data_IF_299875914530
#
_entry.id   IF_299875914530
#
_cell.length_a   1.000
_cell.length_b   1.000
_cell.length_c   1.000
_cell.angle_alpha   90.00
_cell.angle_beta   90.00
_cell.angle_gamma   90.00
#
_symmetry.space_group_name_H-M   'P 1'
#
loop_
_entity.id
_entity.type
_entity.pdbx_description
1 polymer ?
#
# COMPACT_ATOMS: atom_id res chain seq x y z
N UNK A 1 20.27 6.42 -13.81
CA UNK A 1 19.52 6.24 -12.53
C UNK A 1 18.22 5.49 -12.53
N UNK A 2 18.62 4.38 -12.03
CA UNK A 2 17.50 3.22 -12.11
C UNK A 2 16.28 3.79 -11.33
N UNK A 3 15.13 4.11 -11.92
CA UNK A 3 13.90 4.26 -11.67
C UNK A 3 13.52 2.74 -10.37
N UNK A 4 13.23 3.84 -9.30
CA UNK A 4 12.81 2.18 -8.04
C UNK A 4 11.80 2.14 -8.87
N UNK A 5 11.68 0.72 -8.62
CA UNK A 5 10.21 -0.11 -8.79
C UNK A 5 9.15 0.42 -8.03
N UNK A 6 7.95 0.15 -7.95
CA UNK A 6 6.86 0.21 -7.11
C UNK A 6 6.60 -1.24 -6.17
N UNK A 7 6.88 -1.40 -5.06
CA UNK A 7 6.45 -2.78 -4.72
C UNK A 7 5.24 -3.07 -3.86
N UNK A 8 4.74 -4.01 -3.77
CA UNK A 8 3.54 -4.58 -3.05
C UNK A 8 3.83 -5.72 -1.99
N UNK A 9 2.62 -5.87 -1.28
CA UNK A 9 2.79 -7.29 -0.69
C UNK A 9 1.74 -7.29 0.86
N UNK A 10 0.76 -8.16 0.96
CA UNK A 10 0.44 -8.52 2.07
C UNK A 10 1.26 -7.78 3.29
N UNK A 11 1.25 -7.41 4.41
CA UNK A 11 2.40 -7.29 5.49
C UNK A 11 1.92 -7.37 6.64
N UNK A 12 0.81 -8.38 6.49
CA UNK A 12 -0.13 -9.22 7.99
C UNK A 12 0.07 -10.34 7.60
N UNK A 13 0.34 -11.19 8.92
CA UNK A 13 0.63 -12.71 8.81
C UNK A 13 -1.16 -13.66 7.79
N UNK A 14 -0.50 -14.76 7.63
CA UNK A 14 -1.54 -15.51 7.00
C UNK A 14 -2.06 -16.11 7.31
N UNK A 15 -4.26 -15.60 7.44
CA UNK A 15 -4.69 -16.51 7.73
C UNK A 15 -6.35 -15.56 7.97
N UNK A 16 -7.10 -15.96 8.81
CA UNK A 16 -8.25 -15.34 9.15
C UNK A 16 -8.27 -14.22 10.17
N UNK A 17 -8.38 -13.13 9.90
CA UNK A 17 -8.36 -11.92 10.94
C UNK A 17 -9.51 -11.10 10.40
N UNK A 18 -9.29 -9.66 11.66
CA UNK A 18 -10.41 -9.18 11.50
C UNK A 18 -9.57 -7.86 10.90
N UNK A 19 -8.76 -7.58 10.57
CA UNK A 19 -7.95 -6.69 9.61
C UNK A 19 -7.01 -7.38 8.89
N UNK A 20 -6.37 -7.43 7.70
CA UNK A 20 -5.56 -7.50 6.76
C UNK A 20 -4.74 -6.03 6.56
N UNK A 21 -3.55 -5.98 6.25
CA UNK A 21 -2.73 -4.83 5.53
C UNK A 21 -2.19 -5.07 4.36
N UNK A 22 -2.18 -4.47 3.55
CA UNK A 22 -1.48 -4.36 2.42
C UNK A 22 -0.28 -3.05 2.06
N UNK A 23 0.29 -3.33 2.20
CA UNK A 23 1.71 -2.41 1.94
C UNK A 23 2.01 -2.55 0.41
N UNK A 24 2.38 -0.65 0.12
CA UNK A 24 2.56 -0.29 -1.25
C UNK A 24 3.57 0.44 -0.93
N UNK A 25 5.40 0.41 -1.29
CA UNK A 25 6.18 1.27 -1.55
C UNK A 25 6.90 1.42 -2.54
N UNK A 26 7.02 2.79 -2.82
CA UNK A 26 7.82 3.57 -4.04
C UNK A 26 7.18 4.60 -5.01
N UNK A 27 7.59 5.00 -5.87
CA UNK A 27 7.14 6.56 -6.85
C UNK A 27 5.55 6.62 -6.89
N UNK A 28 5.05 5.28 -7.58
CA UNK A 28 3.78 4.92 -8.28
C UNK A 28 2.92 4.83 -6.77
N UNK A 29 2.71 4.60 -5.34
CA UNK A 29 1.99 4.62 -3.73
C UNK A 29 0.94 5.84 -4.09
N UNK A 30 1.47 6.68 -4.32
CA UNK A 30 0.41 7.92 -4.21
C UNK A 30 -0.68 7.75 -5.38
N UNK A 31 0.41 7.94 -6.54
CA UNK A 31 -0.81 7.35 -7.86
C UNK A 31 -1.75 6.05 -8.04
N UNK A 32 -1.30 5.25 -7.30
CA UNK A 32 -2.41 3.57 -7.38
C UNK A 32 -3.41 4.08 -6.17
N UNK A 33 -2.95 5.00 -5.06
CA UNK A 33 -4.06 5.12 -3.98
C UNK A 33 -5.47 5.92 -5.16
N UNK A 34 -4.64 6.87 -5.72
CA UNK A 34 -5.96 7.81 -6.69
C UNK A 34 -6.67 6.90 -7.54
N UNK A 35 -5.92 5.90 -8.11
CA UNK A 35 -6.93 5.27 -8.68
C UNK A 35 -7.74 4.40 -8.67
N UNK A 36 -7.32 3.44 -7.25
CA UNK A 36 -7.95 2.34 -6.79
C UNK A 36 -8.98 2.61 -5.28
N UNK A 37 -8.65 4.02 -4.84
CA UNK A 37 -9.22 3.92 -4.08
C UNK A 37 -10.64 4.94 -4.25
N UNK A 38 -11.89 4.86 -3.96
CA UNK A 38 -12.61 5.46 -4.00
C UNK A 38 -12.83 5.92 -2.31
N UNK A 39 -12.81 7.40 -2.04
CA UNK A 39 -12.93 7.88 -0.35
C UNK A 39 -14.48 7.80 -0.56
N UNK A 40 -15.18 7.50 1.05
CA UNK A 40 -16.29 7.62 0.76
C UNK A 40 -17.49 9.50 1.23
N UNK A 41 -16.05 10.09 1.39
CA UNK A 41 -16.64 11.85 0.89
C UNK A 41 -15.39 12.55 0.01
N UNK A 42 -16.38 12.73 -1.11
CA UNK A 42 -15.92 13.29 -1.93
C UNK A 42 -14.36 14.28 -1.84
N UNK A 43 -14.82 15.30 -1.00
CA UNK A 43 -13.20 16.21 -0.91
C UNK A 43 -12.42 15.44 0.17
N UNK A 44 -11.85 14.42 -0.65
CA UNK A 44 -10.65 13.58 0.17
C UNK A 44 -9.35 14.48 -0.50
N UNK A 45 -8.97 15.39 0.20
CA UNK A 45 -7.34 15.69 0.33
C UNK A 45 -6.58 14.93 1.40
N UNK A 46 -5.85 14.46 -0.40
CA UNK A 46 -4.93 12.85 0.27
C UNK A 46 -3.66 13.95 1.54
N UNK A 47 -3.66 14.06 2.88
CA UNK A 47 -2.59 14.17 3.51
C UNK A 47 -1.52 13.07 3.78
N UNK A 48 -0.43 13.45 4.14
CA UNK A 48 0.38 12.70 5.35
C UNK A 48 0.20 12.26 6.15
N UNK A 49 0.26 11.19 6.67
CA UNK A 49 -0.06 9.89 7.70
C UNK A 49 -1.60 10.35 7.80
N UNK A 50 -2.69 10.45 7.42
CA UNK A 50 -4.10 10.73 7.71
C UNK A 50 -4.70 9.07 7.41
N UNK A 51 -5.84 8.90 7.53
CA UNK A 51 -6.33 7.60 7.78
C UNK A 51 -7.75 8.24 6.63
N UNK A 52 -7.89 7.61 5.77
CA UNK A 52 -8.97 7.89 5.16
C UNK A 52 -9.73 6.40 4.86
N UNK A 53 -11.57 7.09 4.62
CA UNK A 53 -12.51 5.77 4.75
C UNK A 53 -12.91 5.88 3.34
N UNK A 54 -13.53 4.60 2.46
CA UNK A 54 -13.54 4.38 1.09
C UNK A 54 -13.65 2.95 0.47
N UNK A 55 -13.87 2.84 -0.15
CA UNK A 55 -13.60 1.31 -1.07
C UNK A 55 -12.14 2.06 -2.07
N UNK A 56 -12.10 0.29 -2.03
CA UNK A 56 -11.12 -0.09 -2.89
C UNK A 56 -11.92 -0.39 -3.99
N UNK A 57 -11.37 -0.27 -5.37
CA UNK A 57 -12.09 -0.39 -6.70
C UNK A 57 -11.31 -1.27 -7.71
N UNK A 58 -11.55 -1.89 -8.68
CA UNK A 58 -11.31 -2.08 -9.80
C UNK A 58 -10.38 -0.59 -10.51
N UNK A 59 -9.35 -0.96 -11.22
CA UNK A 59 -8.88 -0.03 -12.15
C UNK A 59 -9.70 0.70 -12.84
N UNK A 60 -10.92 0.42 -13.68
CA UNK A 60 -11.93 0.42 -14.59
C UNK A 60 -13.22 1.15 -13.52
N UNK A 61 -13.39 1.23 -12.37
CA UNK A 61 -13.90 1.56 -10.98
C UNK A 61 -15.36 1.03 -11.01
N UNK A 62 -15.29 0.04 -11.87
CA UNK A 62 -17.22 -0.78 -11.71
C UNK A 62 -16.68 -1.80 -10.41
N UNK A 63 -16.13 -2.12 -10.20
CA UNK A 63 -16.29 -3.03 -9.21
C UNK A 63 -15.52 -2.93 -8.03
N UNK A 64 -16.12 -3.04 -6.74
CA UNK A 64 -15.92 -2.49 -5.18
C UNK A 64 -14.86 -4.13 -4.99
N UNK A 65 -13.98 -3.89 -4.38
CA UNK A 65 -12.89 -4.94 -3.72
C UNK A 65 -13.56 -4.88 -2.90
N UNK A 66 -13.29 -3.84 -1.85
CA UNK A 66 -13.57 -4.02 -0.11
C UNK A 66 -13.73 -2.37 0.24
N UNK A 67 -14.45 -2.35 1.32
CA UNK A 67 -14.32 -1.17 2.01
C UNK A 67 -13.29 -0.95 3.07
N UNK A 68 -12.53 -0.08 3.39
CA UNK A 68 -11.27 0.07 3.74
C UNK A 68 -11.30 0.88 4.41
N UNK A 69 -9.74 1.51 5.38
CA UNK A 69 -9.01 2.67 5.89
C UNK A 69 -8.02 2.42 4.93
N UNK A 70 -7.33 3.66 4.06
CA UNK A 70 -6.13 4.09 3.50
C UNK A 70 -5.52 5.03 4.05
N UNK A 71 -4.09 4.64 4.27
CA UNK A 71 -3.15 5.72 4.59
C UNK A 71 -2.09 5.86 3.90
N UNK A 72 -1.91 7.28 3.35
CA UNK A 72 -0.57 7.99 2.82
C UNK A 72 0.50 8.27 3.85
N UNK A 73 1.49 7.80 3.09
CA UNK A 73 2.28 7.88 4.32
C UNK A 73 4.18 8.54 2.69
N UNK A 74 3.86 9.98 3.10
CA UNK A 74 4.73 10.61 1.61
C UNK A 74 6.47 10.23 2.59
N UNK A 75 7.34 10.64 1.76
CA UNK A 75 8.51 10.64 1.85
C UNK A 75 8.73 11.96 2.60
N UNK A 76 10.16 11.66 3.08
CA UNK A 76 10.71 10.72 3.75
C UNK A 76 10.31 10.08 5.00
N UNK A 77 8.73 10.52 5.36
CA UNK A 77 8.54 9.95 6.84
C UNK A 77 7.54 8.93 6.73
N UNK A 78 8.06 7.64 5.97
CA UNK A 78 7.80 6.30 5.87
C UNK A 78 8.56 5.46 6.84
N UNK A 79 8.19 4.18 6.49
CA UNK A 79 8.59 2.68 6.76
C UNK A 79 10.04 2.86 6.13
N UNK A 80 9.69 2.91 4.84
CA UNK A 80 10.92 2.34 3.79
C UNK A 80 11.97 4.06 3.37
N UNK A 81 11.01 4.85 3.69
CA UNK A 81 11.66 6.25 3.35
C UNK A 81 11.23 6.79 2.03
N UNK A 82 10.59 6.44 1.63
CA UNK A 82 9.88 6.23 -0.11
C UNK A 82 8.12 6.96 0.38
N UNK A 83 7.37 6.70 -0.62
CA UNK A 83 6.25 6.91 -0.88
C UNK A 83 5.55 5.46 -0.24
N UNK A 84 4.51 5.83 0.47
CA UNK A 84 4.34 4.58 1.38
C UNK A 84 2.34 4.73 1.38
N UNK A 85 1.98 3.47 0.84
CA UNK A 85 0.58 3.46 0.61
C UNK A 85 0.70 2.05 1.59
N UNK A 86 -0.52 2.56 2.55
CA UNK A 86 -1.37 1.34 3.03
C UNK A 86 -2.65 0.80 3.27
N UNK A 87 -3.05 -0.42 2.58
CA UNK A 87 -4.13 -0.83 2.80
C UNK A 87 -4.78 -1.63 3.97
N UNK A 88 -5.60 -0.82 4.59
CA UNK A 88 -6.16 -1.78 5.92
C UNK A 88 -7.75 -2.14 5.79
N UNK A 89 -7.84 -3.26 5.20
CA UNK A 89 -8.82 -4.19 4.63
C UNK A 89 -9.38 -5.31 5.83
N UNK A 90 -10.64 -5.95 5.31
CA UNK A 90 -11.45 -7.55 5.98
C UNK A 90 -9.72 -8.09 6.15
N UNK A 91 -9.47 -8.70 6.66
CA UNK A 91 -8.48 -9.92 6.90
C UNK A 91 -8.94 -11.17 6.32
N UNK A 92 -9.70 -11.16 5.75
CA UNK A 92 -9.70 -12.02 4.43
C UNK A 92 -9.03 -12.40 3.73
N UNK A 93 -8.47 -13.78 3.26
CA UNK A 93 -7.62 -13.83 2.44
C UNK A 93 -7.63 -13.54 0.83
N UNK A 94 -8.97 -13.99 0.44
CA UNK A 94 -9.71 -14.31 -0.73
C UNK A 94 -9.50 -12.21 -0.92
N UNK A 95 -9.76 -11.27 -0.12
CA UNK A 95 -9.82 -10.08 -0.56
C UNK A 95 -8.28 -9.68 -0.70
N UNK A 96 -7.80 -9.87 -0.01
CA UNK A 96 -6.12 -9.77 0.40
C UNK A 96 -5.41 -9.65 -0.77
N UNK A 97 -5.77 -11.08 -1.41
CA UNK A 97 -5.32 -11.59 -2.77
C UNK A 97 -5.73 -10.99 -3.70
N UNK A 98 -7.40 -10.60 -3.93
CA UNK A 98 -7.76 -9.62 -4.78
C UNK A 98 -7.42 -8.56 -5.29
N UNK A 99 -7.06 -7.68 -4.05
CA UNK A 99 -6.39 -6.17 -3.97
C UNK A 99 -4.90 -5.66 -4.38
N UNK A 100 -4.13 -7.37 -3.95
CA UNK A 100 -2.85 -7.35 -4.05
C UNK A 100 -2.80 -7.82 -5.71
N UNK A 101 -3.56 -8.23 -6.28
CA UNK A 101 -3.61 -8.68 -8.33
C UNK A 101 -4.12 -7.45 -8.44
N UNK A 102 -4.66 -6.10 -8.39
CA UNK A 102 -5.11 -5.69 -8.58
C UNK A 102 -3.98 -4.00 -8.46
N UNK A 103 -3.51 -4.73 -8.00
CA UNK A 103 -2.19 -3.53 -7.80
C UNK A 103 -1.18 -3.76 -8.60
N UNK A 104 -0.89 -5.03 -9.10
CA UNK A 104 0.09 -5.94 -9.62
C UNK A 104 -0.19 -5.33 -11.65
N UNK A 105 -1.45 -5.74 -11.22
CA UNK A 105 -2.30 -5.47 -12.53
C UNK A 105 -2.02 -3.61 -12.71
N UNK A 106 -1.92 -2.62 -11.94
CA UNK A 106 -2.17 -1.27 -11.93
C UNK A 106 -0.04 -0.98 -12.15
N UNK A 107 0.48 -2.33 -12.09
CA UNK A 107 2.32 -1.52 -12.64
C UNK A 107 3.12 -1.51 -11.55
N UNK A 108 2.46 -2.32 -10.44
CA UNK A 108 3.32 -2.62 -9.21
C UNK A 108 3.97 -4.22 -9.10
N UNK A 109 5.50 -4.66 -8.88
CA UNK A 109 5.74 -5.96 -8.52
C UNK A 109 5.60 -6.16 -7.77
N UNK A 110 5.26 -8.07 -6.94
CA UNK A 110 5.49 -8.60 -5.56
C UNK A 110 6.78 -7.97 -5.39
N UNK A 111 7.10 -7.60 -3.62
CA UNK A 111 8.20 -7.40 -2.84
C UNK A 111 8.44 -9.07 -2.59
N UNK A 112 10.24 -8.50 -2.82
CA UNK A 112 11.01 -10.05 -2.27
C UNK A 112 10.82 -10.29 -0.47
N UNK A 113 10.95 -10.83 -0.33
CA UNK A 113 11.52 -11.04 1.83
C UNK A 113 12.40 -10.26 1.88
N UNK A 114 12.33 -9.72 2.78
CA UNK A 114 12.85 -8.70 3.73
C UNK A 114 13.15 -7.09 2.59
N UNK A 115 12.44 -7.14 1.76
CA UNK A 115 12.91 -6.04 0.59
C UNK A 115 12.26 -4.45 1.49
N UNK A 116 10.82 -4.37 1.79
CA UNK A 116 10.54 -3.01 2.61
C UNK A 116 11.70 -2.64 3.62
N UNK A 117 12.56 -3.69 4.55
CA UNK A 117 13.55 -3.67 5.30
C UNK A 117 14.58 -2.85 4.82
N UNK A 118 15.26 -3.68 3.49
CA UNK A 118 16.45 -3.15 2.84
C UNK A 118 15.92 -1.98 2.46
N UNK A 119 14.80 -1.32 1.60
CA UNK A 119 14.76 0.03 1.34
C UNK A 119 14.73 0.81 2.85
N UNK A 120 14.00 0.53 3.56
CA UNK A 120 14.42 1.40 4.63
C UNK A 120 15.56 1.65 5.43
N UNK A 121 17.02 0.48 5.27
CA UNK A 121 18.36 0.48 5.60
C UNK A 121 18.75 1.66 4.20
N UNK A 122 18.34 1.57 3.26
CA UNK A 122 19.27 2.03 1.82
C UNK A 122 18.81 2.95 1.80
N UNK A 123 17.65 4.00 2.88
CA UNK A 123 16.85 5.12 2.87
C UNK A 123 17.47 5.69 4.01
N UNK A 124 18.40 5.29 5.04
CA UNK A 124 18.73 5.47 6.14
C UNK A 124 18.04 5.51 7.37
N UNK A 125 17.08 5.09 7.49
CA UNK A 125 16.07 4.78 8.41
C UNK A 125 15.90 4.05 9.39
N UNK A 126 16.61 3.05 9.07
CA UNK A 126 17.08 2.27 10.11
C UNK A 126 19.13 1.58 10.17
N UNK A 127 19.36 1.66 11.25
CA UNK A 127 20.71 0.66 10.84
C UNK A 127 20.48 -0.62 10.75
N UNK A 128 21.90 -1.29 10.43
CA UNK A 128 21.96 -2.65 10.03
C UNK A 128 21.06 -3.65 11.30
N UNK A 129 21.70 -3.03 12.06
CA UNK A 129 20.80 -4.18 13.39
C UNK A 129 19.93 -3.91 13.93
N UNK A 130 19.28 -3.05 13.19
CA UNK A 130 17.45 -2.68 13.27
C UNK A 130 16.96 -3.13 12.67
N UNK A 131 17.70 -4.13 11.36
CA UNK A 131 16.73 -4.01 9.74
C UNK A 131 16.46 -5.81 10.05
#
# INVERSE_FOLDING_TARGET
>A
MTETDTIAAIATPFGTAGVGIIRVSGPMAPELGRLLFRPSHANCNWQSHHAYHGDIVTADGKTILDEVLVTLMRKPRSFTGEDVLEISCHGNNLILQSILEQLMASGCRPARPGEFSERAYLNGRMDLSQA
#
